data_IF_148708559290
#
_entry.id   IF_148708559290
#
_cell.length_a   1.000
_cell.length_b   1.000
_cell.length_c   1.000
_cell.angle_alpha   90.00
_cell.angle_beta   90.00
_cell.angle_gamma   90.00
#
_symmetry.space_group_name_H-M   'P 1'
#
loop_
_entity.id
_entity.type
_entity.pdbx_description
1 polymer ?
#
# COMPACT_ATOMS: atom_id res chain seq x y z
N UNK A 1 4.49 28.31 0.88
CA UNK A 1 3.64 27.44 0.45
C UNK A 1 1.87 28.30 1.01
N UNK A 2 1.31 28.31 0.53
CA UNK A 2 -0.35 28.67 1.16
C UNK A 2 -0.85 27.35 1.07
N UNK A 3 -1.95 27.15 1.93
CA UNK A 3 -2.93 25.93 2.05
C UNK A 3 -3.00 25.26 1.04
N UNK A 4 -3.54 25.56 -0.24
CA UNK A 4 -3.85 25.32 -1.41
C UNK A 4 -2.58 24.73 -1.98
N UNK A 5 -1.54 25.15 -2.05
CA UNK A 5 -0.07 24.53 -2.92
C UNK A 5 0.19 23.49 -2.04
N UNK A 6 0.05 23.46 -0.25
CA UNK A 6 0.53 22.39 0.35
C UNK A 6 -0.73 20.76 -0.06
N UNK A 7 -1.71 21.43 -0.47
CA UNK A 7 -2.83 20.29 -0.65
C UNK A 7 -2.38 19.39 -2.12
N UNK A 8 -2.23 20.61 -2.87
CA UNK A 8 -1.94 19.88 -4.30
C UNK A 8 -0.74 19.17 -4.48
N UNK A 9 0.35 19.50 -3.62
CA UNK A 9 1.84 18.58 -3.08
C UNK A 9 1.45 17.50 -2.58
N UNK A 10 0.38 17.59 -1.50
CA UNK A 10 0.35 16.01 -1.06
C UNK A 10 -0.27 14.96 -1.41
N UNK A 11 -1.72 15.62 -2.52
CA UNK A 11 -2.32 15.12 -3.10
C UNK A 11 -1.31 13.79 -4.13
N UNK A 12 -0.60 14.92 -5.14
CA UNK A 12 0.43 14.14 -5.79
C UNK A 12 1.20 13.45 -5.80
N UNK A 13 1.48 13.33 -3.97
CA UNK A 13 2.84 12.58 -3.95
C UNK A 13 1.82 11.06 -2.84
N UNK A 14 0.67 11.46 -2.25
CA UNK A 14 0.07 10.37 -1.54
C UNK A 14 -1.32 9.67 -2.32
N UNK A 15 -1.73 10.26 -3.59
CA UNK A 15 -2.75 9.46 -4.19
C UNK A 15 -2.16 8.40 -5.33
N UNK A 16 -1.22 8.24 -5.44
CA UNK A 16 -0.42 7.11 -6.18
C UNK A 16 -0.72 5.91 -4.58
N UNK A 17 0.23 6.47 -3.82
CA UNK A 17 0.26 5.04 -2.70
C UNK A 17 -1.05 4.65 -2.05
N UNK A 18 -1.87 5.54 -2.22
CA UNK A 18 -3.64 5.25 -1.14
C UNK A 18 -4.53 4.22 -2.50
N UNK A 19 -4.19 4.45 -3.48
CA UNK A 19 -4.32 3.50 -5.01
C UNK A 19 -4.00 2.61 -4.45
N UNK A 20 -2.85 2.70 -4.37
CA UNK A 20 -2.00 0.85 -4.21
C UNK A 20 -2.51 0.24 -3.14
N UNK A 21 -2.70 1.22 -2.29
CA UNK A 21 -3.09 0.23 -1.01
C UNK A 21 -4.36 0.04 -1.03
N UNK A 22 -5.14 0.83 -1.88
CA UNK A 22 -6.98 -0.02 -2.26
C UNK A 22 -6.75 -0.98 -2.75
N UNK A 23 -6.28 -1.14 -4.13
CA UNK A 23 -6.18 -2.10 -5.62
C UNK A 23 -6.15 -3.52 -5.08
N UNK A 24 -5.22 -3.83 -3.91
CA UNK A 24 -5.41 -5.19 -3.56
C UNK A 24 -6.84 -5.97 -3.11
N UNK A 25 -7.91 -5.21 -2.93
CA UNK A 25 -9.26 -5.69 -2.32
C UNK A 25 -9.96 -5.81 -3.56
N UNK A 26 -9.74 -4.60 -4.70
CA UNK A 26 -10.20 -4.26 -5.79
C UNK A 26 -10.03 -6.39 -6.78
N UNK A 27 -8.64 -6.27 -6.78
CA UNK A 27 -7.95 -7.60 -7.41
C UNK A 27 -8.32 -8.75 -7.15
N UNK A 28 -8.38 -8.79 -5.48
CA UNK A 28 -8.71 -10.14 -5.00
C UNK A 28 -10.35 -10.64 -5.38
N UNK A 29 -11.13 -9.73 -5.69
CA UNK A 29 -12.43 -9.79 -6.37
C UNK A 29 -12.90 -10.27 -7.71
N UNK A 30 -11.18 -10.24 -8.59
CA UNK A 30 -11.39 -9.88 -10.00
C UNK A 30 -10.77 -11.44 -10.35
N UNK A 31 -9.91 -11.68 -9.47
CA UNK A 31 -8.86 -12.84 -10.12
C UNK A 31 -8.63 -13.86 -8.92
N UNK A 32 -8.14 -14.81 -9.05
CA UNK A 32 -7.56 -15.34 -8.20
C UNK A 32 -6.23 -15.25 -7.67
N UNK A 33 -5.87 -15.21 -6.06
CA UNK A 33 -5.10 -14.77 -5.48
C UNK A 33 -3.78 -15.58 -4.78
N UNK A 34 -2.58 -15.51 -4.31
CA UNK A 34 -2.07 -15.96 -3.55
C UNK A 34 -1.26 -15.59 -2.46
N UNK A 35 -1.70 -16.35 -1.20
CA UNK A 35 -1.15 -15.69 -0.16
C UNK A 35 0.34 -15.21 0.10
N UNK A 36 1.17 -14.44 0.25
CA UNK A 36 2.39 -14.04 0.59
C UNK A 36 2.91 -15.20 1.47
N UNK A 37 2.61 -15.53 2.37
CA UNK A 37 2.53 -16.52 3.24
C UNK A 37 2.81 -17.76 2.92
N UNK A 38 2.35 -18.17 2.28
CA UNK A 38 1.52 -19.95 1.77
C UNK A 38 1.08 -20.55 2.88
N UNK A 39 0.29 -19.47 3.80
CA UNK A 39 -0.45 -20.38 4.31
C UNK A 39 0.10 -20.51 5.86
N UNK A 40 1.50 -20.09 5.67
CA UNK A 40 2.63 -20.83 6.96
C UNK A 40 1.90 -19.84 8.62
N UNK A 41 2.25 -20.68 9.65
CA UNK A 41 2.01 -20.32 10.54
C UNK A 41 3.52 -19.27 11.35
N UNK A 42 3.37 -18.39 12.20
CA UNK A 42 4.65 -18.16 13.08
C UNK A 42 4.95 -19.12 14.10
N UNK A 43 6.00 -18.94 15.01
CA UNK A 43 6.26 -19.63 16.04
C UNK A 43 4.98 -19.19 17.46
N UNK A 44 4.21 -18.40 17.34
CA UNK A 44 3.22 -18.26 18.46
C UNK A 44 2.09 -18.97 17.44
N UNK A 45 2.00 -19.69 16.97
CA UNK A 45 1.05 -20.91 16.05
C UNK A 45 -0.31 -20.19 15.10
N UNK A 46 0.13 -18.58 15.32
CA UNK A 46 -0.94 -18.08 14.63
C UNK A 46 -0.08 -17.29 12.35
N UNK A 47 -1.17 -17.49 11.89
CA UNK A 47 -0.85 -17.16 10.41
C UNK A 47 0.38 -16.28 10.18
N UNK A 48 1.27 -15.90 9.78
CA UNK A 48 2.31 -15.04 9.44
C UNK A 48 1.79 -13.59 9.01
N UNK A 49 0.95 -13.48 8.25
CA UNK A 49 0.51 -12.60 7.37
C UNK A 49 -1.63 -12.89 7.35
N UNK A 50 -1.70 -13.89 6.80
CA UNK A 50 -3.17 -14.36 6.47
C UNK A 50 -3.44 -13.82 5.01
N UNK A 51 -4.18 -14.67 4.45
CA UNK A 51 -5.20 -14.87 2.97
C UNK A 51 -5.34 -13.46 2.30
N UNK A 52 -5.81 -12.01 3.19
CA UNK A 52 -5.61 -10.94 2.67
C UNK A 52 -4.45 -9.83 2.60
N UNK A 53 -3.17 -10.52 2.35
CA UNK A 53 -1.77 -10.52 1.22
C UNK A 53 -1.60 -11.26 0.77
N UNK A 54 -1.44 -10.77 -0.74
CA UNK A 54 -0.91 -11.72 -1.59
C UNK A 54 -0.27 -11.06 -3.34
N UNK A 55 0.13 -11.96 -3.29
CA UNK A 55 1.50 -11.76 -4.75
C UNK A 55 0.45 -10.84 -6.03
N UNK A 56 -0.80 -11.18 -6.45
CA UNK A 56 -1.51 -10.28 -7.41
C UNK A 56 -2.19 -9.27 -6.91
N UNK A 57 -2.02 -9.01 -5.20
CA UNK A 57 -2.31 -7.63 -4.60
C UNK A 57 -1.41 -6.86 -4.53
N UNK A 58 -0.04 -7.25 -4.03
CA UNK A 58 1.37 -6.64 -3.96
C UNK A 58 1.32 -6.15 -5.10
N UNK A 59 1.93 -6.68 -6.30
CA UNK A 59 2.04 -6.32 -7.78
C UNK A 59 0.82 -5.51 -8.33
N UNK A 60 -0.30 -5.61 -8.37
CA UNK A 60 -1.35 -5.09 -8.71
C UNK A 60 -1.30 -3.88 -8.31
N UNK A 61 -1.78 -3.54 -7.03
CA UNK A 61 -1.46 -2.17 -5.94
C UNK A 61 -0.26 -1.50 -6.62
N UNK A 62 1.26 -1.85 -6.67
CA UNK A 62 2.75 -1.49 -6.76
C UNK A 62 2.17 -0.67 -8.52
N UNK A 63 1.58 -1.70 -9.70
CA UNK A 63 1.37 -1.03 -10.90
C UNK A 63 0.22 -0.28 -10.52
N UNK A 64 -0.98 0.03 -9.97
CA UNK A 64 -1.96 0.42 -9.96
C UNK A 64 -1.59 1.82 -9.14
N UNK A 65 -0.82 2.09 -8.49
CA UNK A 65 -0.18 3.18 -8.04
C UNK A 65 0.48 4.08 -9.01
N UNK A 66 1.69 3.36 -9.76
CA UNK A 66 2.51 3.97 -10.58
C UNK A 66 1.84 4.67 -12.21
N UNK A 67 1.04 3.87 -12.31
CA UNK A 67 -0.28 4.04 -13.33
C UNK A 67 -0.90 5.59 -12.82
N UNK A 68 -1.04 5.52 -12.23
CA UNK A 68 -1.79 7.03 -11.16
C UNK A 68 -0.71 8.22 -10.67
N UNK A 69 0.56 7.99 -10.54
CA UNK A 69 1.51 8.36 -10.42
C UNK A 69 1.75 9.34 -12.13
N UNK A 70 2.29 8.48 -12.74
CA UNK A 70 2.37 8.79 -14.60
C UNK A 70 1.61 9.62 -15.13
N UNK A 71 0.20 9.31 -14.58
CA UNK A 71 -1.38 10.14 -15.03
C UNK A 71 -1.29 11.27 -14.08
N UNK A 72 -0.84 11.75 -13.25
CA UNK A 72 -0.57 12.77 -12.39
C UNK A 72 0.29 13.50 -12.88
N UNK A 73 2.16 12.67 -13.09
CA UNK A 73 2.97 13.52 -13.49
C UNK A 73 3.02 13.83 -15.47
N UNK A 74 2.10 13.23 -16.13
CA UNK A 74 1.37 13.87 -17.32
C UNK A 74 1.20 15.32 -16.93
N UNK A 75 -0.30 15.16 -16.45
CA UNK A 75 -0.95 16.21 -16.22
C UNK A 75 -0.11 17.66 -15.47
N UNK A 76 0.73 17.33 -14.80
CA UNK A 76 1.75 18.34 -13.86
C UNK A 76 2.87 18.56 -14.82
N UNK A 77 3.29 17.69 -15.88
CA UNK A 77 4.99 18.08 -16.49
C UNK A 77 5.54 17.95 -15.00
N UNK A 78 5.61 16.82 -14.73
CA UNK A 78 6.81 16.80 -13.79
C UNK A 78 6.51 15.01 -14.11
N UNK A 79 6.74 14.29 -14.90
CA UNK A 79 6.38 13.08 -15.50
C UNK A 79 7.68 12.15 -14.61
N UNK A 80 9.05 12.81 -14.85
CA UNK A 80 10.21 12.07 -14.34
C UNK A 80 10.16 12.14 -12.90
N UNK A 81 9.97 12.92 -12.01
CA UNK A 81 9.64 13.19 -10.84
C UNK A 81 8.66 11.85 -9.91
N UNK A 82 7.53 12.35 -10.61
CA UNK A 82 6.08 11.47 -10.07
C UNK A 82 6.60 10.31 -10.23
N UNK A 83 6.76 9.50 -11.72
CA UNK A 83 6.87 8.25 -11.92
C UNK A 83 7.87 7.43 -10.93
N UNK A 84 8.85 8.44 -11.02
CA UNK A 84 10.07 7.70 -9.85
C UNK A 84 9.52 7.40 -8.37
N UNK A 85 8.95 8.34 -8.05
CA UNK A 85 8.42 8.81 -6.28
C UNK A 85 6.98 7.99 -6.52
N UNK A 86 6.48 7.67 -7.29
CA UNK A 86 4.83 7.33 -7.57
C UNK A 86 5.14 5.48 -7.14
N UNK A 87 6.22 4.88 -7.87
CA UNK A 87 6.83 3.55 -7.59
C UNK A 87 7.38 3.23 -6.70
N UNK A 88 8.21 4.47 -6.08
CA UNK A 88 8.83 3.70 -4.81
C UNK A 88 7.79 4.14 -3.17
N UNK A 89 6.89 5.39 -3.56
CA UNK A 89 5.79 5.09 -2.46
C UNK A 89 4.92 3.63 -2.67
N UNK A 90 4.62 3.91 -3.86
CA UNK A 90 3.86 2.63 -4.04
C UNK A 90 4.18 1.66 -3.68
N UNK A 91 5.14 0.90 -3.42
CA UNK A 91 5.69 -0.17 -3.15
C UNK A 91 5.77 -0.15 -0.92
N UNK A 92 6.19 1.25 -0.90
CA UNK A 92 6.37 1.73 0.83
C UNK A 92 5.06 1.66 1.15
N UNK A 93 4.29 1.69 0.77
CA UNK A 93 2.60 1.62 1.32
C UNK A 93 2.39 0.28 1.44
N UNK A 94 2.42 -0.28 0.10
CA UNK A 94 2.30 -2.00 0.44
C UNK A 94 3.12 -2.80 1.33
N UNK A 95 4.25 -2.20 1.31
CA UNK A 95 5.53 -3.00 2.42
C UNK A 95 4.77 -2.59 3.58
N UNK A 96 4.43 -1.39 3.87
CA UNK A 96 3.93 -0.57 5.17
C UNK A 96 2.54 -2.00 5.56
N UNK A 97 1.49 -1.52 4.75
CA UNK A 97 0.47 -2.71 5.33
C UNK A 97 0.83 -4.17 5.51
N UNK A 98 1.60 -4.46 5.02
CA UNK A 98 1.95 -6.11 4.91
C UNK A 98 3.11 -6.56 6.44
N UNK A 99 3.63 -4.52 6.79
CA UNK A 99 4.09 -5.51 7.94
C UNK A 99 3.29 -4.97 9.06
N UNK A 100 2.07 -4.04 8.54
CA UNK A 100 1.09 -4.16 9.91
C UNK A 100 0.54 -5.34 10.01
N UNK A 101 -0.05 -5.87 9.27
CA UNK A 101 -0.62 -7.32 8.91
C UNK A 101 -0.25 -8.28 9.57
N UNK A 102 1.43 -8.43 9.58
CA UNK A 102 2.51 -9.24 10.62
C UNK A 102 1.91 -8.98 11.76
N UNK A 103 2.34 -7.27 12.33
CA UNK A 103 2.35 -7.01 14.05
C UNK A 103 0.72 -7.26 13.96
N UNK A 104 -0.49 -7.68 13.62
CA UNK A 104 -1.83 -7.69 13.52
C UNK A 104 -1.89 -9.12 14.12
N UNK A 105 -1.46 -10.10 13.41
CA UNK A 105 -1.18 -11.69 13.83
C UNK A 105 -0.56 -11.62 15.04
N UNK A 106 0.89 -11.26 15.32
CA UNK A 106 1.33 -10.95 16.55
C UNK A 106 0.37 -10.52 17.57
N UNK A 107 -0.46 -9.93 17.84
CA UNK A 107 -1.40 -9.43 18.70
C UNK A 107 -2.79 -10.36 18.71
N UNK A 108 -2.91 -11.55 18.24
CA UNK A 108 -3.77 -12.32 18.35
C UNK A 108 -4.99 -11.10 17.38
N UNK A 109 -5.40 -10.42 16.72
CA UNK A 109 -6.31 -9.67 15.68
C UNK A 109 -6.39 -10.70 14.46
N UNK A 110 -7.82 -11.51 14.35
CA UNK A 110 -7.96 -12.33 13.24
C UNK A 110 -7.95 -11.17 12.29
N UNK A 111 -8.13 -11.74 10.45
CA UNK A 111 -8.40 -11.44 9.62
C UNK A 111 -9.26 -10.97 9.57
N UNK A 112 -9.54 -9.72 8.87
CA UNK A 112 -10.65 -8.63 8.89
C UNK A 112 -11.32 -8.10 9.89
N UNK A 113 -10.72 -7.70 10.93
CA UNK A 113 -10.84 -7.10 12.45
C UNK A 113 -10.34 -6.05 12.09
N UNK A 114 -10.66 -4.99 12.63
CA UNK A 114 -10.03 -3.45 12.41
C UNK A 114 -8.22 -3.19 13.45
N UNK A 115 -7.73 -2.57 13.58
CA UNK A 115 -6.79 -1.99 14.23
C UNK A 115 -6.74 -0.66 13.66
N UNK A 116 -7.95 0.22 14.63
CA UNK A 116 -8.11 1.80 14.33
C UNK A 116 -7.07 2.01 14.20
N UNK A 117 -6.87 3.06 13.42
CA UNK A 117 -5.38 4.35 13.22
C UNK A 117 -4.22 3.41 12.74
N UNK A 118 -3.50 2.50 13.18
CA UNK A 118 -2.80 1.58 12.27
C UNK A 118 -3.61 1.49 11.13
N UNK A 119 -4.65 0.29 10.81
CA UNK A 119 -4.78 0.26 9.76
C UNK A 119 -5.54 1.51 8.27
N UNK A 120 -5.14 2.78 8.89
CA UNK A 120 -5.51 4.46 8.33
C UNK A 120 -3.79 4.73 7.60
N UNK A 121 -3.10 4.27 9.25
CA UNK A 121 -1.82 5.64 8.65
C UNK A 121 -0.44 4.16 7.83
N UNK A 122 -0.48 3.15 7.89
CA UNK A 122 0.11 2.17 7.70
C UNK A 122 0.88 2.67 6.27
N UNK A 123 0.08 2.52 5.37
CA UNK A 123 0.31 3.18 3.85
C UNK A 123 1.17 4.07 3.86
N UNK A 124 0.26 4.99 4.53
CA UNK A 124 1.08 6.35 4.46
C UNK A 124 1.80 6.48 5.09
N UNK A 125 2.57 5.85 5.98
CA UNK A 125 4.06 5.75 7.04
C UNK A 125 4.62 5.31 6.26
N UNK A 126 4.23 3.77 5.40
CA UNK A 126 5.92 2.89 4.59
C UNK A 126 6.06 3.74 3.39
N UNK A 127 5.11 4.57 2.63
CA UNK A 127 4.86 5.43 1.67
C UNK A 127 5.95 6.55 2.03
N UNK A 128 6.08 7.31 3.01
CA UNK A 128 6.47 8.44 3.65
C UNK A 128 8.08 7.71 3.83
N UNK A 129 8.81 6.67 4.39
CA UNK A 129 9.41 6.25 4.64
C UNK A 129 10.32 5.81 3.66
N UNK A 130 9.36 5.50 2.10
CA UNK A 130 10.42 4.59 1.02
C UNK A 130 10.55 5.90 0.19
N UNK A 131 10.38 7.26 0.28
CA UNK A 131 10.61 8.20 -0.12
C UNK A 131 11.44 9.10 0.67
N UNK A 132 11.72 9.05 1.74
CA UNK A 132 12.67 9.89 2.74
C UNK A 132 14.13 9.65 2.30
#
# INVERSE_FOLDING_TARGET
MDLMQITVEFLMIYFPPMVANGSPVVISKLIKTHPIDFGKNWTDGRRILGDGKSFEGALGGIVAGEIVAVIIGYAAGMIEQLSLTGVIASFGAIAGDIIKSFFKRRLGIERGRSLPIADQLDFYLGATVAVL
#
